data_IF_870527457627
#
_entry.id   IF_870527457627
#
_cell.length_a   1.000
_cell.length_b   1.000
_cell.length_c   1.000
_cell.angle_alpha   90.00
_cell.angle_beta   90.00
_cell.angle_gamma   90.00
#
_symmetry.space_group_name_H-M   'P 1'
#
loop_
_entity.id
_entity.type
_entity.pdbx_description
1 polymer ?
#
# COMPACT_ATOMS: atom_id res chain seq x y z
N UNK A 1 -26.07 22.81 -59.58
CA UNK A 1 -26.08 21.47 -59.04
C UNK A 1 -25.16 21.26 -57.70
N UNK A 2 -25.86 22.19 -56.34
CA UNK A 2 -25.12 22.00 -55.36
C UNK A 2 -24.93 21.06 -54.31
N UNK A 3 -26.19 19.57 -54.30
CA UNK A 3 -26.36 18.65 -53.79
C UNK A 3 -25.18 18.06 -53.64
N UNK A 4 -24.28 17.39 -54.31
CA UNK A 4 -23.30 16.82 -53.72
C UNK A 4 -22.18 17.51 -52.72
N UNK A 5 -21.89 18.52 -52.71
CA UNK A 5 -20.95 19.08 -51.79
C UNK A 5 -21.54 19.47 -50.24
N UNK A 6 -23.15 19.33 -50.49
CA UNK A 6 -23.35 19.43 -48.95
C UNK A 6 -23.34 17.44 -48.54
N UNK A 7 -23.61 16.76 -49.20
CA UNK A 7 -23.50 15.40 -48.39
C UNK A 7 -21.88 14.86 -48.39
N UNK A 8 -20.72 15.76 -48.88
CA UNK A 8 -19.48 15.47 -48.46
C UNK A 8 -19.59 16.04 -47.04
N UNK A 9 -19.70 17.47 -47.18
CA UNK A 9 -19.54 18.14 -45.59
C UNK A 9 -20.67 17.15 -44.61
N UNK A 10 -21.57 16.85 -44.95
CA UNK A 10 -22.14 15.79 -43.44
C UNK A 10 -21.05 14.63 -43.17
N UNK A 11 -20.63 14.11 -44.24
CA UNK A 11 -19.63 12.71 -44.04
C UNK A 11 -18.13 13.44 -43.24
N UNK A 12 -17.92 14.73 -43.76
CA UNK A 12 -16.81 15.10 -43.25
C UNK A 12 -16.76 15.24 -41.30
N UNK A 13 -17.93 15.84 -41.40
CA UNK A 13 -18.67 16.36 -39.45
C UNK A 13 -18.39 15.06 -38.93
N UNK A 14 -19.39 13.97 -39.45
CA UNK A 14 -19.70 12.63 -38.90
C UNK A 14 -18.46 12.12 -38.81
N UNK A 15 -17.82 12.15 -39.86
CA UNK A 15 -15.88 11.30 -39.14
C UNK A 15 -14.94 11.97 -38.20
N UNK A 16 -15.69 13.24 -38.29
CA UNK A 16 -14.97 14.46 -37.08
C UNK A 16 -15.48 14.06 -35.23
N UNK A 17 -16.27 13.58 -35.70
CA UNK A 17 -17.47 13.67 -34.70
C UNK A 17 -16.87 12.41 -34.16
N UNK A 18 -16.67 11.15 -34.94
CA UNK A 18 -16.27 10.04 -34.30
C UNK A 18 -14.82 10.18 -33.98
N UNK A 19 -14.31 10.57 -34.65
CA UNK A 19 -12.73 10.57 -33.65
C UNK A 19 -12.75 11.30 -32.44
N UNK A 20 -13.95 12.19 -32.06
CA UNK A 20 -14.10 12.78 -31.30
C UNK A 20 -14.40 11.83 -29.99
N UNK A 21 -15.29 11.39 -30.47
CA UNK A 21 -16.27 10.25 -29.54
C UNK A 21 -15.01 9.26 -29.01
N UNK A 22 -14.23 8.29 -30.05
CA UNK A 22 -13.35 7.57 -29.54
C UNK A 22 -12.03 8.20 -28.88
N UNK A 23 -11.62 9.43 -28.96
CA UNK A 23 -10.69 10.32 -28.27
C UNK A 23 -11.53 10.12 -27.07
N UNK A 24 -12.36 10.88 -26.75
CA UNK A 24 -13.14 10.74 -25.28
C UNK A 24 -12.67 9.62 -24.48
N UNK A 25 -13.58 8.74 -25.18
CA UNK A 25 -13.94 7.05 -24.73
C UNK A 25 -12.69 6.70 -24.56
N UNK A 26 -11.20 6.94 -24.52
CA UNK A 26 -9.77 6.56 -25.01
C UNK A 26 -9.33 7.00 -23.48
N UNK A 27 -9.58 8.67 -23.00
CA UNK A 27 -9.06 9.36 -21.90
C UNK A 27 -9.99 8.93 -21.09
N UNK A 28 -11.16 8.39 -20.97
CA UNK A 28 -12.31 7.92 -20.13
C UNK A 28 -11.05 6.69 -19.78
N UNK A 29 -11.39 5.99 -20.28
CA UNK A 29 -10.51 4.24 -20.33
C UNK A 29 -9.16 4.70 -19.51
N UNK A 30 -8.38 5.74 -19.92
CA UNK A 30 -7.20 5.91 -19.26
C UNK A 30 -7.63 6.41 -17.53
N UNK A 31 -8.42 7.49 -17.15
CA UNK A 31 -9.18 7.76 -16.35
C UNK A 31 -9.68 6.72 -15.31
N UNK A 32 -10.31 5.70 -15.95
CA UNK A 32 -10.32 4.87 -14.86
C UNK A 32 -9.67 3.59 -14.39
N UNK A 33 -8.44 3.82 -16.03
CA UNK A 33 -7.55 2.57 -15.35
C UNK A 33 -6.41 3.38 -14.02
N UNK A 34 -6.35 4.42 -14.07
CA UNK A 34 -5.90 5.78 -12.70
C UNK A 34 -6.29 5.46 -11.62
N UNK A 35 -7.69 5.17 -11.80
CA UNK A 35 -8.23 5.25 -10.46
C UNK A 35 -8.54 3.70 -9.53
N UNK A 36 -8.64 2.69 -10.99
CA UNK A 36 -8.25 1.16 -10.45
C UNK A 36 -6.95 1.15 -9.42
N UNK A 37 -5.59 1.77 -10.03
CA UNK A 37 -4.53 1.90 -9.32
C UNK A 37 -4.36 2.07 -8.10
N UNK A 38 -5.21 3.99 -7.65
CA UNK A 38 -5.09 4.13 -6.43
C UNK A 38 -6.02 3.40 -5.90
N UNK A 39 -7.29 3.18 -6.31
CA UNK A 39 -7.96 2.18 -4.94
C UNK A 39 -7.57 1.32 -4.31
N UNK A 40 -6.45 0.30 -5.30
CA UNK A 40 -5.89 -0.79 -5.12
C UNK A 40 -4.69 -0.16 -3.87
N UNK A 41 -3.89 0.65 -4.46
CA UNK A 41 -2.96 1.73 -3.01
C UNK A 41 -3.86 1.56 -1.88
N UNK A 42 -5.06 2.28 -1.65
CA UNK A 42 -5.86 2.38 -0.78
C UNK A 42 -5.81 1.20 -0.18
N UNK A 43 -6.71 0.45 -0.55
CA UNK A 43 -6.78 -1.00 -0.20
C UNK A 43 -5.64 -1.50 0.92
N UNK A 44 -4.43 -1.37 0.00
CA UNK A 44 -3.71 -1.90 0.45
C UNK A 44 -3.12 -1.23 2.01
N UNK A 45 -2.88 0.37 1.84
CA UNK A 45 -2.66 0.71 2.89
C UNK A 45 -4.15 0.47 4.34
N UNK A 46 -5.09 0.83 3.77
CA UNK A 46 -6.18 0.04 4.68
C UNK A 46 -6.01 -1.24 5.24
N UNK A 47 -5.11 -2.17 4.59
CA UNK A 47 -5.09 -3.20 5.22
C UNK A 47 -4.06 -3.37 6.29
N UNK A 48 -2.62 -2.63 6.07
CA UNK A 48 -1.53 -2.58 6.76
C UNK A 48 -2.07 -1.51 7.91
N UNK A 49 -3.36 -0.31 8.29
CA UNK A 49 -2.94 -0.37 9.08
C UNK A 49 -4.35 -0.73 10.30
N UNK A 50 -5.28 -1.71 9.26
CA UNK A 50 -5.84 -2.86 10.35
C UNK A 50 -4.69 -3.78 11.44
N UNK A 51 -3.84 -4.50 10.52
CA UNK A 51 -2.86 -4.94 10.63
C UNK A 51 -2.49 -4.23 12.35
N UNK A 52 -1.88 -3.08 11.97
CA UNK A 52 -0.94 -2.17 13.40
C UNK A 52 -1.94 -1.67 14.22
N UNK A 53 -3.47 -1.33 14.44
CA UNK A 53 -4.22 -1.67 14.81
C UNK A 53 -4.57 -2.90 15.68
N UNK A 54 -4.77 -3.98 15.48
CA UNK A 54 -4.84 -5.10 15.72
C UNK A 54 -3.94 -5.30 16.69
N UNK A 55 -2.21 -5.31 16.39
CA UNK A 55 -1.21 -5.26 17.43
C UNK A 55 -0.89 -4.31 18.24
N UNK A 56 -1.43 -3.22 18.35
CA UNK A 56 -1.20 -1.84 19.15
C UNK A 56 -1.71 -2.33 20.60
N UNK A 57 -2.77 -2.76 21.34
CA UNK A 57 -3.08 -3.00 22.30
C UNK A 57 -2.18 -3.92 23.00
N UNK A 58 -1.69 -5.04 22.26
CA UNK A 58 -0.55 -6.04 22.73
C UNK A 58 0.39 -5.05 22.75
N UNK A 59 1.74 -4.47 22.15
CA UNK A 59 2.47 -3.35 22.25
C UNK A 59 2.44 -2.75 23.47
N UNK A 60 1.24 -1.97 23.75
CA UNK A 60 1.23 -0.90 24.84
C UNK A 60 1.06 -1.93 26.15
N UNK A 61 0.37 -3.31 25.61
CA UNK A 61 0.55 -3.63 27.23
C UNK A 61 2.08 -4.32 27.68
N UNK A 62 2.64 -5.11 26.58
CA UNK A 62 4.13 -5.60 26.10
C UNK A 62 5.02 -4.58 27.03
N UNK A 63 4.78 -3.23 26.44
CA UNK A 63 5.48 -2.04 26.78
C UNK A 63 5.55 -2.03 28.01
N UNK A 64 4.59 -1.58 28.74
CA UNK A 64 4.27 -1.55 30.13
C UNK A 64 4.66 -2.39 31.39
N UNK A 65 4.82 -3.30 30.53
CA UNK A 65 5.52 -4.56 31.51
C UNK A 65 6.96 -4.97 31.70
N UNK A 66 7.32 -5.08 33.14
CA UNK A 66 8.60 -5.72 33.19
C UNK A 66 9.72 -6.86 32.45
N UNK A 67 10.64 -6.72 31.76
CA UNK A 67 11.23 -7.29 31.01
C UNK A 67 11.08 -9.01 30.80
N UNK A 68 10.92 -9.14 32.56
CA UNK A 68 10.92 -10.93 32.50
C UNK A 68 8.86 -11.54 32.52
N UNK A 69 8.56 -10.04 32.85
CA UNK A 69 6.98 -10.57 32.70
C UNK A 69 6.56 -11.51 31.46
N UNK A 70 5.63 -12.03 31.35
CA UNK A 70 4.95 -13.11 30.27
C UNK A 70 4.22 -11.90 29.14
N UNK A 71 5.41 -12.30 28.02
CA UNK A 71 4.16 -11.50 27.11
C UNK A 71 2.84 -11.88 26.63
N UNK A 72 1.90 -10.87 26.29
CA UNK A 72 0.77 -11.26 25.78
C UNK A 72 0.73 -11.38 23.95
N UNK A 73 0.07 -12.09 23.36
CA UNK A 73 -0.14 -12.24 22.04
C UNK A 73 -1.57 -12.34 22.05
N UNK A 74 -2.04 -11.57 20.48
CA UNK A 74 -3.48 -11.05 20.11
C UNK A 74 -3.34 -13.16 19.80
N UNK A 75 -4.74 -13.21 19.66
CA UNK A 75 -5.73 -14.55 19.12
C UNK A 75 -5.21 -14.83 17.82
N UNK A 76 -4.49 -16.06 17.16
CA UNK A 76 -4.57 -16.41 15.66
C UNK A 76 -3.06 -15.42 15.43
N UNK A 77 -2.04 -15.39 16.07
CA UNK A 77 -0.37 -15.69 15.43
C UNK A 77 -0.46 -17.47 14.98
N UNK A 78 0.27 -17.35 13.63
CA UNK A 78 1.08 -18.44 13.40
C UNK A 78 1.76 -19.38 14.19
N UNK A 79 1.56 -20.32 14.54
CA UNK A 79 2.48 -21.10 16.00
C UNK A 79 3.75 -21.79 15.21
N UNK A 80 4.09 -21.34 14.21
CA UNK A 80 5.10 -21.70 13.74
C UNK A 80 6.73 -21.95 14.12
N UNK A 81 6.72 -21.37 15.28
CA UNK A 81 7.92 -21.68 16.07
C UNK A 81 7.44 -21.15 17.71
N UNK A 82 8.67 -21.48 18.52
CA UNK A 82 8.56 -20.81 19.80
C UNK A 82 8.40 -19.22 20.04
N UNK A 83 7.16 -18.70 20.36
CA UNK A 83 6.97 -17.74 20.56
C UNK A 83 8.18 -17.03 22.05
N UNK A 84 8.87 -15.99 22.11
CA UNK A 84 9.10 -15.58 23.21
C UNK A 84 8.31 -15.48 24.22
N UNK A 85 8.17 -16.59 25.49
CA UNK A 85 7.51 -15.80 26.67
C UNK A 85 7.55 -14.74 27.47
N UNK A 86 9.35 -13.84 27.36
CA UNK A 86 9.13 -12.79 28.09
C UNK A 86 9.83 -11.69 26.93
N UNK A 87 10.07 -10.40 27.34
CA UNK A 87 10.88 -9.34 26.40
C UNK A 87 12.56 -9.97 26.34
N UNK A 88 12.57 -10.46 27.76
CA UNK A 88 14.33 -11.03 27.79
C UNK A 88 14.70 -12.14 26.51
N UNK A 89 13.39 -12.72 26.26
CA UNK A 89 13.90 -14.00 25.54
C UNK A 89 13.52 -13.29 24.35
N UNK A 90 13.18 -12.64 23.89
CA UNK A 90 12.50 -11.79 22.67
C UNK A 90 14.04 -10.71 22.44
N UNK A 91 14.71 -10.20 23.41
CA UNK A 91 16.34 -9.74 23.41
C UNK A 91 17.09 -10.71 23.22
N UNK A 92 16.95 -12.11 23.90
CA UNK A 92 18.14 -13.17 23.65
C UNK A 92 18.03 -13.95 21.82
N UNK A 93 16.87 -13.68 21.38
CA UNK A 93 16.21 -14.22 20.18
C UNK A 93 16.78 -13.21 19.28
N UNK A 94 16.74 -12.19 19.28
CA UNK A 94 16.70 -10.70 18.18
C UNK A 94 18.30 -10.51 18.48
N UNK A 95 18.56 -10.36 19.59
CA UNK A 95 19.92 -9.08 20.21
C UNK A 95 21.19 -10.03 19.64
N UNK A 96 21.09 -11.54 19.88
CA UNK A 96 22.51 -11.98 18.78
C UNK A 96 22.25 -11.49 16.90
N UNK A 97 21.47 -10.65 17.04
CA UNK A 97 21.33 -10.18 15.54
C UNK A 97 21.83 -8.76 15.39
N UNK A 98 21.50 -8.21 16.80
CA UNK A 98 21.59 -6.71 16.20
C UNK A 98 22.73 -5.93 16.53
N UNK A 99 23.74 -6.56 16.46
CA UNK A 99 25.49 -6.02 16.52
C UNK A 99 26.04 -5.36 15.04
N UNK A 100 26.31 -4.76 14.85
CA UNK A 100 26.68 -3.38 14.32
C UNK A 100 25.85 -2.73 12.86
N UNK A 101 25.68 -1.63 12.80
CA UNK A 101 25.48 -0.67 12.60
C UNK A 101 25.99 0.61 14.08
N UNK A 102 27.00 0.53 13.48
CA UNK A 102 27.88 2.05 14.38
C UNK A 102 27.97 3.12 13.28
N UNK A 103 27.05 3.63 13.31
CA UNK A 103 27.07 4.64 12.86
C UNK A 103 28.31 5.88 12.76
N UNK A 104 29.40 5.17 12.25
CA UNK A 104 30.87 5.78 12.93
C UNK A 104 30.49 7.77 12.44
N UNK A 105 30.18 8.90 13.22
CA UNK A 105 29.99 9.99 13.13
C UNK A 105 31.41 10.57 13.11
N UNK A 106 32.25 10.25 11.88
CA UNK A 106 33.31 10.41 12.33
C UNK A 106 33.91 11.03 10.47
N UNK A 107 33.02 11.81 9.70
CA UNK A 107 33.64 12.28 8.89
C UNK A 107 33.58 13.13 7.95
N UNK A 108 33.11 14.40 8.72
CA UNK A 108 32.38 15.89 8.36
C UNK A 108 33.19 16.82 8.84
N UNK A 109 34.82 16.98 8.52
CA UNK A 109 35.74 18.21 8.25
C UNK A 109 35.68 18.41 7.24
#
# INVERSE_FOLDING_TARGET
>A
MPVAAGFGALQQQINANHLQVMALLGQMQVQIGQMQVQIGQVQGQIAQIQDEQQLLPMRLYNASTSDTAPLRYPAGLPQGHPLPHTRRDLFELTGKSSLLVDVDVANIS
#
